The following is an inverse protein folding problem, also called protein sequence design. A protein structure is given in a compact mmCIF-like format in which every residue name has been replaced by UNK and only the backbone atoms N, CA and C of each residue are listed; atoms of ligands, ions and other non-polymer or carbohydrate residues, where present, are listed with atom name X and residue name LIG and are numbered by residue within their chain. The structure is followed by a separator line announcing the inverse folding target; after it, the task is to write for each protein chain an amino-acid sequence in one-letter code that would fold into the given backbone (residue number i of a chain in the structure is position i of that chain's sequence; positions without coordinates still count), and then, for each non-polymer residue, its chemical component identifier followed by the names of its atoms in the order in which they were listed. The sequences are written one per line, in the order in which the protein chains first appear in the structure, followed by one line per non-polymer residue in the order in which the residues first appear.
data_IF_734431604156
#
_entry.id   IF_734431604156
#
_cell.length_a   1.000
_cell.length_b   1.000
_cell.length_c   1.000
_cell.angle_alpha   90.00
_cell.angle_beta   90.00
_cell.angle_gamma   90.00
#
_symmetry.space_group_name_H-M   'P 1'
#
loop_
_entity.id
_entity.type
_entity.pdbx_description
1 polymer ?
#
# COMPACT_ATOMS: atom_id res chain seq x y z
N UNK A 1 -24.03 5.96 -16.06
CA UNK A 1 -23.84 4.46 -15.54
C UNK A 1 -22.78 4.29 -17.20
N UNK A 2 -21.63 4.25 -17.14
CA UNK A 2 -20.38 3.35 -17.79
C UNK A 2 -20.26 1.81 -17.26
N UNK A 3 -20.99 0.70 -17.74
CA UNK A 3 -20.16 -0.11 -17.34
C UNK A 3 -18.92 -0.71 -18.09
N UNK A 4 -17.69 -0.52 -17.07
CA UNK A 4 -16.42 -0.86 -17.44
C UNK A 4 -16.83 -2.13 -17.50
N UNK A 5 -16.29 -2.71 -18.76
CA UNK A 5 -17.10 -4.28 -19.45
C UNK A 5 -15.24 -4.46 -18.75
N UNK A 6 -15.15 -4.41 -17.94
CA UNK A 6 -14.26 -5.12 -16.92
C UNK A 6 -13.10 -6.66 -17.46
N UNK A 7 -12.00 -6.54 -17.48
CA UNK A 7 -10.79 -7.59 -17.37
C UNK A 7 -10.97 -8.96 -18.57
N UNK A 8 -11.13 -8.53 -19.47
CA UNK A 8 -10.65 -9.67 -20.67
C UNK A 8 -9.20 -9.46 -20.90
N UNK A 9 -8.20 -9.05 -20.18
CA UNK A 9 -7.27 -9.14 -20.34
C UNK A 9 -6.18 -10.56 -19.89
N UNK A 10 -5.20 -11.46 -20.04
CA UNK A 10 -5.04 -12.25 -19.83
C UNK A 10 -3.85 -12.29 -18.42
N UNK A 11 -4.41 -12.20 -17.81
CA UNK A 11 -3.61 -12.34 -16.13
C UNK A 11 -3.49 -13.33 -15.98
N UNK A 12 -1.86 -13.40 -15.72
CA UNK A 12 -1.30 -14.76 -15.73
C UNK A 12 -0.77 -15.03 -14.21
N UNK A 13 -1.03 -14.03 -13.17
CA UNK A 13 -0.57 -14.26 -11.80
C UNK A 13 -2.41 -14.53 -11.22
N UNK A 14 -3.03 -15.55 -10.30
CA UNK A 14 -3.77 -15.22 -9.22
C UNK A 14 -2.86 -14.88 -8.07
N UNK A 15 -3.15 -14.07 -7.31
CA UNK A 15 -2.53 -14.23 -5.93
C UNK A 15 -3.36 -14.34 -4.86
N UNK A 16 -3.14 -15.31 -3.71
CA UNK A 16 -4.55 -16.11 -2.77
C UNK A 16 -3.65 -15.76 -1.15
N UNK A 17 -4.40 -14.99 -0.56
CA UNK A 17 -4.06 -15.23 0.83
C UNK A 17 -5.15 -16.18 1.36
N UNK A 18 -3.79 -16.98 1.34
CA UNK A 18 -4.64 -18.93 1.86
C UNK A 18 -4.86 -18.89 3.17
N UNK A 19 -5.13 -19.88 3.79
CA UNK A 19 -5.05 -20.18 5.28
C UNK A 19 -4.23 -20.53 6.17
N UNK A 20 -2.70 -20.30 5.53
CA UNK A 20 -1.73 -20.27 6.11
C UNK A 20 -1.09 -19.19 6.60
N UNK A 21 -1.54 -17.87 5.98
CA UNK A 21 -1.53 -16.93 6.03
C UNK A 21 -1.76 -16.12 7.28
N UNK A 22 -1.13 -15.49 8.18
CA UNK A 22 -1.72 -14.86 9.29
C UNK A 22 -1.27 -13.50 9.49
N UNK A 23 0.05 -13.13 9.49
CA UNK A 23 0.40 -11.95 9.33
C UNK A 23 0.92 -11.36 7.99
N UNK A 24 0.42 -10.28 7.91
CA UNK A 24 0.33 -9.52 6.51
C UNK A 24 1.21 -8.40 6.36
N UNK A 25 2.48 -7.92 6.07
CA UNK A 25 3.34 -6.53 6.37
C UNK A 25 3.07 -6.03 5.07
N UNK A 26 2.50 -4.38 5.07
CA UNK A 26 2.59 -3.53 4.57
C UNK A 26 3.88 -3.03 4.48
N UNK A 27 4.96 -2.92 3.44
CA UNK A 27 6.36 -2.15 3.54
C UNK A 27 6.01 -0.47 2.32
N UNK A 28 6.10 0.31 2.79
CA UNK A 28 6.16 1.69 1.72
C UNK A 28 6.12 2.70 2.25
N UNK A 29 6.20 3.81 1.99
CA UNK A 29 6.66 4.94 1.96
C UNK A 29 5.03 6.00 2.85
N UNK A 30 4.87 7.19 2.40
CA UNK A 30 3.77 7.96 3.11
C UNK A 30 2.59 7.61 2.66
N UNK A 31 2.09 7.04 1.44
CA UNK A 31 1.27 6.93 1.24
C UNK A 31 0.39 5.52 1.71
N UNK A 32 1.34 4.46 2.03
CA UNK A 32 1.38 2.90 2.81
C UNK A 32 1.09 3.81 4.55
N UNK A 33 1.82 4.59 4.64
CA UNK A 33 1.72 5.47 6.21
C UNK A 33 0.53 5.83 6.61
N UNK A 34 -0.38 6.49 5.15
CA UNK A 34 -1.54 6.83 6.04
C UNK A 34 -2.94 5.91 5.54
N UNK A 35 -2.40 4.85 4.47
CA UNK A 35 -2.81 3.36 4.70
C UNK A 35 -4.08 3.16 4.32
N UNK A 36 -5.16 4.04 4.28
CA UNK A 36 -6.96 3.90 3.87
C UNK A 36 -7.03 2.79 3.13
N UNK A 37 -6.19 2.11 2.12
CA UNK A 37 -6.23 1.49 0.79
C UNK A 37 -6.30 -0.15 1.77
N UNK A 38 -5.49 0.21 2.72
CA UNK A 38 -4.99 -1.14 3.49
C UNK A 38 -6.24 -1.22 4.66
N UNK A 39 -6.73 -0.11 4.82
CA UNK A 39 -8.14 -0.22 6.05
C UNK A 39 -9.11 -1.17 5.05
N UNK A 40 -9.50 -0.71 3.97
CA UNK A 40 -10.37 -1.12 3.05
C UNK A 40 -10.13 -2.27 2.95
N UNK A 41 -8.90 -3.05 2.38
CA UNK A 41 -8.59 -4.20 2.50
C UNK A 41 -8.80 -5.32 3.70
N UNK A 42 -8.55 -4.76 4.80
CA UNK A 42 -8.52 -5.27 6.05
C UNK A 42 -10.30 -5.27 6.45
N UNK A 43 -10.96 -4.56 5.94
CA UNK A 43 -12.42 -4.48 6.38
C UNK A 43 -12.90 -4.90 5.27
N UNK A 44 -12.75 -5.65 4.50
CA UNK A 44 -12.99 -6.57 3.29
C UNK A 44 -12.90 -7.89 4.07
N UNK A 45 -11.29 -7.91 3.98
CA UNK A 45 -11.13 -9.44 4.75
C UNK A 45 -12.08 -9.98 5.84
N UNK A 46 -11.99 -8.82 6.70
CA UNK A 46 -12.85 -9.07 8.39
C UNK A 46 -13.82 -9.47 7.57
N UNK A 47 -15.03 -8.79 6.75
CA UNK A 47 -16.49 -9.38 6.69
C UNK A 47 -17.13 -10.16 5.58
N UNK A 48 -15.91 -10.72 5.05
CA UNK A 48 -15.90 -11.90 4.14
C UNK A 48 -15.46 -13.16 4.88
N UNK A 49 -14.28 -13.11 5.49
CA UNK A 49 -13.84 -14.21 6.28
C UNK A 49 -13.71 -14.38 7.76
N UNK A 50 -15.18 -13.84 8.56
CA UNK A 50 -14.88 -14.00 9.85
C UNK A 50 -14.37 -14.76 10.78
N UNK A 51 -14.50 -16.08 9.99
CA UNK A 51 -13.80 -16.89 11.08
C UNK A 51 -12.16 -16.98 11.12
N UNK A 52 -11.54 -15.98 10.23
CA UNK A 52 -9.90 -15.94 9.74
C UNK A 52 -9.22 -15.05 10.90
N UNK A 53 -8.41 -15.17 11.26
CA UNK A 53 -7.43 -14.56 12.28
C UNK A 53 -6.19 -14.53 11.34
N UNK A 54 -6.81 -13.04 10.01
CA UNK A 54 -5.68 -11.94 9.75
C UNK A 54 -5.41 -10.84 10.18
N UNK A 55 -4.04 -10.79 10.42
CA UNK A 55 -3.34 -9.44 11.03
C UNK A 55 -2.43 -8.39 9.59
N UNK A 56 -3.36 -7.47 9.74
CA UNK A 56 -2.66 -6.94 8.61
C UNK A 56 -1.51 -5.56 9.10
N UNK A 57 -0.64 -5.80 9.45
CA UNK A 57 0.23 -4.82 9.69
C UNK A 57 1.34 -3.60 8.83
N UNK A 58 0.61 -2.26 9.26
CA UNK A 58 0.80 -1.04 8.57
C UNK A 58 2.26 -0.62 8.85
N UNK A 59 3.53 -1.07 8.19
CA UNK A 59 4.97 -0.14 8.59
C UNK A 59 5.24 0.66 7.53
N UNK A 60 4.48 1.18 6.78
CA UNK A 60 4.65 2.69 6.22
C UNK A 60 5.80 3.74 6.81
N UNK A 61 6.71 4.13 6.02
CA UNK A 61 7.60 5.11 6.69
C UNK A 61 7.51 6.62 5.69
N UNK A 62 7.17 7.40 5.80
CA UNK A 62 6.66 8.83 5.33
C UNK A 62 8.41 9.20 4.39
N UNK A 63 8.48 9.65 3.48
CA UNK A 63 9.67 10.21 2.39
C UNK A 63 10.32 8.74 2.21
N UNK A 64 10.63 7.64 2.87
CA UNK A 64 10.94 6.82 2.71
C UNK A 64 11.29 6.08 1.55
N UNK A 65 12.84 5.82 0.97
CA UNK A 65 12.95 5.33 -0.37
C UNK A 65 13.69 3.80 -0.38
N UNK A 66 13.38 2.87 -1.07
CA UNK A 66 14.14 1.50 -1.36
C UNK A 66 15.66 1.51 -1.81
N UNK A 67 15.58 2.63 -2.71
CA UNK A 67 16.87 3.43 -3.78
C UNK A 67 18.38 3.73 -2.83
N UNK A 68 17.74 3.77 -1.35
CA UNK A 68 18.27 4.95 -0.73
C UNK A 68 19.48 6.53 -0.69
N UNK A 69 18.46 7.15 -2.17
CA UNK A 69 18.70 8.22 -2.62
C UNK A 69 17.59 9.13 -1.86
N UNK A 70 18.63 10.23 -1.43
CA UNK A 70 17.93 11.73 -0.96
C UNK A 70 18.67 12.66 -2.24
N UNK A 71 17.58 13.83 -2.43
CA UNK A 71 18.14 14.93 -3.05
C UNK A 71 18.54 16.19 -2.00
N UNK A 72 19.39 16.61 -2.31
CA UNK A 72 20.05 18.05 -1.37
C UNK A 72 18.81 18.79 -1.02
N UNK A 73 19.13 19.30 -0.02
CA UNK A 73 18.12 19.88 1.19
C UNK A 73 16.68 19.16 1.46
N UNK A 74 16.74 17.62 0.83
CA UNK A 74 15.30 17.54 1.88
C UNK A 74 14.80 17.73 2.93
N UNK A 75 13.30 17.91 2.77
CA UNK A 75 12.90 18.89 4.17
C UNK A 75 13.78 20.07 4.34
N UNK A 76 13.92 20.59 3.56
CA UNK A 76 14.52 21.98 3.92
C UNK A 76 15.97 21.61 4.77
N UNK A 77 16.64 20.59 4.08
CA UNK A 77 18.06 20.26 5.38
C UNK A 77 17.42 19.95 6.12
N UNK A 78 16.56 19.40 7.12
CA UNK A 78 15.98 19.15 8.00
C UNK A 78 16.82 17.73 8.74
N UNK A 79 16.48 16.60 7.20
CA UNK A 79 16.90 15.12 7.12
C UNK A 79 17.04 14.69 6.05
N UNK A 80 18.10 13.93 5.41
CA UNK A 80 17.80 13.53 4.42
C UNK A 80 16.81 12.14 4.46
N UNK A 81 16.43 11.78 3.05
CA UNK A 81 15.04 11.14 3.66
C UNK A 81 15.36 9.25 3.75
N UNK A 82 14.66 9.07 4.66
CA UNK A 82 14.64 7.89 5.06
C UNK A 82 15.00 6.90 3.79
N UNK A 83 16.30 5.58 4.61
CA UNK A 83 16.21 3.96 3.94
C UNK A 83 15.62 2.90 4.15
N UNK A 84 14.87 2.27 3.50
CA UNK A 84 14.59 0.83 3.90
C UNK A 84 15.73 -0.01 4.75
N UNK A 85 16.60 0.16 3.81
CA UNK A 85 18.17 -0.63 4.25
C UNK A 85 18.63 -0.68 6.10
N UNK A 86 18.08 0.58 6.44
CA UNK A 86 17.70 0.88 8.16
C UNK A 86 17.56 0.35 8.79
N UNK A 87 16.11 0.00 8.09
CA UNK A 87 14.77 -0.58 9.24
C UNK A 87 14.49 -2.28 8.78
N UNK A 88 14.54 -2.44 7.64
CA UNK A 88 14.15 -3.67 6.95
C UNK A 88 14.48 -5.14 8.14
N UNK A 89 15.46 -5.57 8.51
CA UNK A 89 15.56 -6.19 9.06
C UNK A 89 15.06 -6.52 10.96
N UNK A 90 14.95 -5.46 11.06
CA UNK A 90 14.17 -5.06 12.60
C UNK A 90 12.59 -5.11 11.97
N UNK A 91 12.35 -4.98 11.11
CA UNK A 91 10.85 -5.10 10.73
C UNK A 91 10.27 -6.61 9.94
N UNK A 92 11.65 -7.31 9.91
CA UNK A 92 11.13 -8.53 9.77
C UNK A 92 11.11 -9.10 10.78
N UNK A 93 12.50 -9.51 11.70
CA UNK A 93 12.50 -10.07 12.67
C UNK A 93 11.24 -10.06 14.09
N UNK A 94 10.74 -8.46 14.03
CA UNK A 94 9.46 -8.16 15.30
C UNK A 94 8.33 -8.64 14.63
N UNK A 95 7.95 -8.41 13.25
CA UNK A 95 6.79 -8.57 13.21
C UNK A 95 6.71 -10.03 12.56
N UNK A 96 7.98 -10.60 12.12
CA UNK A 96 7.62 -12.28 10.99
C UNK A 96 6.60 -12.55 10.17
N UNK A 97 6.54 -12.07 9.30
CA UNK A 97 5.36 -12.11 8.17
C UNK A 97 5.43 -12.77 7.92
N UNK A 98 4.38 -13.75 7.46
CA UNK A 98 4.11 -14.88 6.31
C UNK A 98 4.23 -14.00 4.72
N UNK A 99 3.32 -13.10 4.68
CA UNK A 99 3.70 -12.45 3.49
C UNK A 99 3.68 -10.77 3.68
N UNK A 100 4.41 -10.32 2.90
CA UNK A 100 4.63 -9.05 2.76
C UNK A 100 4.43 -8.23 1.59
N UNK A 101 3.52 -7.57 1.26
CA UNK A 101 3.03 -6.48 0.20
C UNK A 101 3.98 -4.99 0.51
N UNK A 102 4.93 -4.51 -0.58
CA UNK A 102 6.18 -3.51 -0.95
C UNK A 102 5.20 -2.82 -2.19
N UNK A 103 5.34 -1.35 -1.31
CA UNK A 103 4.80 -0.23 -2.33
C UNK A 103 5.98 0.89 -2.24
N UNK A 104 7.04 1.02 -3.42
CA UNK A 104 8.11 1.67 -3.55
C UNK A 104 8.19 2.59 -4.77
N UNK A 105 8.74 3.26 -4.86
CA UNK A 105 9.26 4.21 -6.17
C UNK A 105 8.57 5.65 -6.18
N UNK A 106 7.48 6.30 -5.55
CA UNK A 106 7.13 7.29 -5.73
C UNK A 106 8.12 8.66 -4.84
N UNK A 107 9.15 8.06 -4.18
CA UNK A 107 10.03 9.20 -3.90
C UNK A 107 11.64 8.59 -4.36
N UNK A 108 11.55 7.52 -5.26
CA UNK A 108 13.31 6.73 -4.96
C UNK A 108 13.62 7.74 -6.37
N UNK A 109 12.56 8.43 -7.50
CA UNK A 109 13.32 9.08 -8.46
C UNK A 109 13.17 10.61 -7.90
N UNK A 110 13.31 10.92 -6.59
CA UNK A 110 13.75 12.18 -5.92
C UNK A 110 13.05 13.53 -6.42
N UNK A 111 11.66 13.31 -7.24
CA UNK A 111 11.04 14.28 -7.57
C UNK A 111 11.63 14.90 -9.16
N UNK A 112 13.17 14.43 -9.74
CA UNK A 112 13.46 14.38 -11.11
C UNK A 112 12.92 14.19 -12.01
N UNK A 113 13.45 14.35 -12.98
CA UNK A 113 13.38 13.75 -14.51
C UNK A 113 14.02 12.60 -14.63
N UNK A 114 13.70 11.46 -15.74
CA UNK A 114 14.71 10.60 -15.69
C UNK A 114 15.80 10.19 -15.62
N UNK A 115 16.14 9.69 -15.23
CA UNK A 115 18.00 9.52 -15.13
C UNK A 115 18.01 7.71 -15.43
N UNK A 116 19.18 7.17 -16.07
CA UNK A 116 19.28 5.94 -15.52
C UNK A 116 19.95 5.53 -14.49
N UNK A 117 20.74 6.09 -13.54
CA UNK A 117 21.49 5.93 -12.48
C UNK A 117 20.51 5.78 -11.38
N UNK A 118 19.32 6.94 -11.33
CA UNK A 118 18.91 7.01 -10.18
C UNK A 118 17.46 5.64 -10.95
N UNK A 119 17.04 5.39 -11.96
CA UNK A 119 16.51 4.10 -12.25
C UNK A 119 16.90 2.85 -11.35
N UNK A 120 18.62 2.82 -11.97
CA UNK A 120 19.05 1.53 -11.53
C UNK A 120 19.51 1.72 -9.91
N UNK A 121 19.68 2.47 -9.26
CA UNK A 121 19.46 2.03 -7.72
C UNK A 121 17.84 1.93 -7.32
N UNK A 122 17.02 2.67 -7.77
CA UNK A 122 15.59 1.89 -7.54
C UNK A 122 15.37 0.76 -7.74
N UNK A 123 16.06 0.06 -9.23
CA UNK A 123 15.82 -1.53 -9.44
C UNK A 123 16.99 -1.93 -8.66
N UNK A 124 18.17 -1.85 -8.00
CA UNK A 124 18.76 -2.25 -6.90
C UNK A 124 18.00 -2.40 -5.54
N UNK A 125 17.57 -1.53 -5.43
CA UNK A 125 17.07 -1.27 -3.97
C UNK A 125 16.12 -2.14 -4.37
N UNK A 126 14.96 -2.81 -5.08
CA UNK A 126 13.69 -4.14 -5.30
C UNK A 126 14.30 -5.20 -5.35
N UNK A 127 15.91 -5.19 -5.81
CA UNK A 127 15.43 -6.31 -6.13
C UNK A 127 16.20 -6.80 -4.30
N UNK A 128 17.02 -6.28 -3.71
CA UNK A 128 17.71 -6.26 -2.62
C UNK A 128 16.71 -6.78 -1.52
N UNK A 129 15.54 -5.52 -1.27
CA UNK A 129 14.18 -6.14 -0.64
C UNK A 129 13.46 -7.36 -0.59
N UNK A 130 13.83 -7.91 -2.07
CA UNK A 130 12.78 -9.04 -2.37
C UNK A 130 13.57 -10.36 -1.89
N UNK A 131 15.06 -10.21 -2.01
CA UNK A 131 15.50 -10.98 -1.63
C UNK A 131 15.89 -11.41 0.04
N UNK A 132 16.43 -10.36 0.33
CA UNK A 132 15.77 -10.03 2.09
C UNK A 132 14.64 -10.27 3.08
N UNK A 133 13.55 -10.13 1.97
CA UNK A 133 11.95 -10.56 2.38
C UNK A 133 12.24 -12.01 1.92
N UNK A 134 12.30 -12.59 0.95
CA UNK A 134 12.32 -14.22 0.31
C UNK A 134 13.39 -15.13 1.20
N UNK A 135 14.84 -14.28 1.87
CA UNK A 135 15.60 -14.94 2.69
C UNK A 135 14.98 -15.00 4.59
N UNK A 136 14.00 -14.06 4.59
CA UNK A 136 13.14 -14.53 6.19
C UNK A 136 12.37 -15.21 6.19
N UNK A 137 11.92 -16.26 5.29
CA UNK A 137 11.66 -17.29 4.90
C UNK A 137 9.90 -16.71 4.30
N UNK A 138 9.76 -15.26 4.18
CA UNK A 138 8.55 -14.66 3.95
C UNK A 138 7.75 -14.37 3.02
N UNK A 139 6.89 -14.63 2.01
CA UNK A 139 6.38 -14.11 0.86
C UNK A 139 6.21 -12.44 0.59
N UNK A 140 6.52 -12.19 -1.00
CA UNK A 140 6.62 -11.01 -0.83
C UNK A 140 5.95 -10.91 -2.11
N UNK A 141 4.94 -10.02 -2.48
CA UNK A 141 4.37 -9.59 -3.29
C UNK A 141 4.69 -8.02 -3.62
N UNK A 142 5.17 -7.34 -5.19
CA UNK A 142 5.51 -5.80 -5.05
C UNK A 142 4.41 -5.32 -5.79
N UNK A 143 4.21 -4.35 -5.24
CA UNK A 143 2.50 -3.27 -5.47
C UNK A 143 3.50 -1.78 -6.53
N UNK A 144 3.28 -1.85 -8.01
CA UNK A 144 3.67 -0.56 -8.39
C UNK A 144 3.21 0.46 -7.63
N UNK A 145 3.92 1.73 -7.52
CA UNK A 145 4.16 2.96 -7.14
C UNK A 145 2.86 3.70 -7.76
N UNK A 146 1.81 4.15 -6.40
CA UNK A 146 0.98 5.02 -7.59
C UNK A 146 1.25 6.06 -8.24
N UNK A 147 0.22 6.81 -9.17
CA UNK A 147 0.17 8.01 -9.77
C UNK A 147 1.25 8.81 -9.54
N UNK A 148 2.00 9.70 -9.97
CA UNK A 148 2.07 11.13 -9.53
C UNK A 148 1.43 12.02 -10.76
N UNK A 149 0.17 12.74 -10.51
CA UNK A 149 -0.54 14.07 -11.48
C UNK A 149 0.73 14.30 -12.00
N UNK A 150 0.19 14.47 -13.02
CA UNK A 150 1.17 14.91 -14.42
C UNK A 150 0.69 16.49 -14.58
N UNK A 151 0.10 16.90 -14.28
CA UNK A 151 -0.20 18.30 -14.02
C UNK A 151 0.59 19.06 -13.07
N UNK A 152 0.94 18.31 -11.88
CA UNK A 152 1.68 18.45 -10.72
C UNK A 152 3.35 18.94 -11.49
N UNK A 153 3.47 17.92 -12.48
CA UNK A 153 4.91 17.64 -13.33
C UNK A 153 4.82 16.52 -14.22
N UNK A 154 4.82 16.76 -15.76
CA UNK A 154 4.87 15.63 -16.48
C UNK A 154 6.52 14.87 -16.65
N UNK A 155 7.02 15.51 -16.02
CA UNK A 155 8.37 14.83 -16.05
C UNK A 155 8.85 13.48 -14.82
N UNK A 156 8.01 14.10 -13.97
CA UNK A 156 8.27 13.30 -13.00
C UNK A 156 7.32 12.11 -13.06
N UNK A 157 5.91 11.86 -13.56
CA UNK A 157 4.81 11.11 -13.74
C UNK A 157 5.65 10.12 -14.57
N UNK A 158 5.94 10.35 -15.71
CA UNK A 158 6.55 9.37 -16.54
C UNK A 158 7.79 8.60 -15.90
N UNK A 159 8.93 9.30 -15.19
CA UNK A 159 9.28 8.37 -14.09
C UNK A 159 8.97 7.41 -13.71
N UNK A 160 7.31 7.88 -12.73
CA UNK A 160 6.50 6.48 -12.31
C UNK A 160 5.85 5.72 -13.41
N UNK A 161 5.41 6.13 -14.61
CA UNK A 161 5.40 5.11 -15.50
C UNK A 161 6.26 3.88 -15.87
N UNK A 162 7.56 4.39 -15.86
CA UNK A 162 8.61 3.41 -16.49
C UNK A 162 9.16 2.52 -15.41
N UNK A 163 9.49 3.11 -13.81
CA UNK A 163 9.04 2.41 -12.54
C UNK A 163 8.27 1.06 -12.63
N UNK A 164 7.02 1.53 -12.78
CA UNK A 164 6.02 0.59 -12.85
C UNK A 164 6.05 -0.03 -14.06
N UNK A 165 6.32 0.12 -15.21
CA UNK A 165 6.22 -0.77 -16.25
C UNK A 165 7.55 -1.69 -15.69
N UNK A 166 8.49 -1.41 -15.74
CA UNK A 166 9.59 -2.14 -14.94
C UNK A 166 9.46 -3.17 -14.26
N UNK A 167 8.80 -2.49 -13.23
CA UNK A 167 8.07 -3.64 -12.09
C UNK A 167 7.07 -4.88 -12.54
N UNK A 168 6.30 -4.75 -13.63
CA UNK A 168 5.43 -5.36 -13.75
C UNK A 168 6.35 -6.52 -15.01
N UNK A 169 7.28 -5.86 -15.51
CA UNK A 169 8.06 -7.15 -16.23
C UNK A 169 8.82 -7.80 -15.89
N UNK A 170 8.76 -7.80 -14.10
CA UNK A 170 9.13 -9.16 -13.22
C UNK A 170 8.37 -10.32 -12.87
N UNK A 171 6.91 -9.91 -13.51
CA UNK A 171 6.18 -10.84 -13.59
C UNK A 171 6.59 -12.19 -14.24
N UNK A 172 7.30 -11.22 -15.19
CA UNK A 172 7.54 -12.47 -16.56
C UNK A 172 9.04 -12.58 -16.82
N UNK A 173 9.89 -11.59 -16.65
CA UNK A 173 11.75 -12.10 -16.67
C UNK A 173 12.28 -12.79 -14.77
N UNK A 174 11.35 -12.80 -13.50
CA UNK A 174 11.74 -13.08 -12.37
C UNK A 174 11.18 -14.00 -11.77
N UNK A 175 9.75 -14.29 -12.36
CA UNK A 175 8.65 -15.01 -11.89
C UNK A 175 8.18 -14.08 -10.70
N UNK A 176 8.13 -12.98 -10.42
CA UNK A 176 7.59 -12.35 -8.61
C UNK A 176 6.34 -12.58 -8.78
N UNK A 177 5.73 -12.13 -7.70
CA UNK A 177 4.46 -11.52 -7.43
C UNK A 177 4.22 -10.44 -7.41
N UNK A 178 3.64 -9.53 -8.65
CA UNK A 178 3.45 -8.21 -9.07
C UNK A 178 1.67 -7.80 -9.20
N UNK A 179 1.39 -6.94 -8.32
CA UNK A 179 0.27 -6.07 -8.52
C UNK A 179 0.25 -4.94 -8.97
N UNK A 180 -0.20 -4.55 -10.18
CA UNK A 180 -0.25 -3.28 -10.57
C UNK A 180 -1.71 -2.53 -10.64
N UNK A 181 -0.98 -1.36 -9.76
CA UNK A 181 -2.16 -0.26 -9.18
C UNK A 181 -1.55 1.27 -9.95
N UNK A 182 -0.39 1.29 -10.88
CA UNK A 182 -0.33 2.27 -11.21
C UNK A 182 -1.27 2.66 -12.61
N UNK A 183 -1.16 1.95 -13.60
CA UNK A 183 -2.10 2.01 -14.97
C UNK A 183 -3.46 1.83 -14.50
N UNK A 184 -3.79 1.02 -13.65
CA UNK A 184 -5.49 1.04 -13.33
C UNK A 184 -5.61 2.69 -12.68
N UNK A 185 -4.92 3.50 -11.53
CA UNK A 185 -5.48 4.62 -11.28
C UNK A 185 -5.29 5.35 -12.44
N UNK A 186 -4.23 5.27 -13.28
CA UNK A 186 -3.98 6.71 -14.10
C UNK A 186 -5.52 6.43 -15.34
N UNK A 187 -5.52 5.35 -15.61
CA UNK A 187 -7.25 5.23 -16.60
C UNK A 187 -8.31 5.53 -15.88
N UNK A 188 -8.42 5.52 -14.54
CA UNK A 188 -9.22 6.04 -13.65
C UNK A 188 -9.29 7.48 -13.62
N UNK A 189 -8.24 8.24 -13.23
CA UNK A 189 -7.70 9.70 -13.26
C UNK A 189 -8.06 9.82 -14.31
N UNK A 190 -8.08 9.56 -15.72
CA UNK A 190 -8.22 9.74 -17.12
C UNK A 190 -9.57 9.86 -17.24
N UNK A 191 -10.40 9.11 -17.08
CA UNK A 191 -11.87 8.60 -17.12
C UNK A 191 -12.58 9.44 -16.33
N UNK A 192 -12.30 10.18 -15.17
CA UNK A 192 -12.74 10.93 -14.74
C UNK A 192 -12.76 12.09 -15.04
N UNK A 193 -11.70 12.74 -15.76
CA UNK A 193 -11.19 13.96 -16.03
C UNK A 193 -12.15 14.10 -17.63
N UNK A 194 -12.55 12.86 -18.13
CA UNK A 194 -13.46 13.55 -19.38
C UNK A 194 -14.88 14.09 -18.89
N UNK A 195 -15.10 13.63 -17.80
CA UNK A 195 -16.37 14.52 -17.36
C UNK A 195 -16.25 15.45 -16.15
N UNK A 196 -15.27 15.03 -15.33
CA UNK A 196 -14.79 16.68 -14.48
C UNK A 196 -13.74 16.96 -14.89
N UNK A 197 -13.11 17.88 -15.49
CA UNK A 197 -11.91 18.39 -15.59
C UNK A 197 -11.08 18.42 -14.54
N UNK A 198 -11.50 19.26 -13.69
CA UNK A 198 -11.00 19.31 -12.28
C UNK A 198 -10.70 18.11 -11.16
N UNK A 199 -11.07 17.01 -11.90
CA UNK A 199 -11.37 15.71 -10.77
C UNK A 199 -9.17 15.50 -10.75
N UNK A 200 -8.99 15.00 -9.28
CA UNK A 200 -7.85 14.74 -8.83
C UNK A 200 -8.43 13.48 -8.05
N UNK A 201 -7.36 12.64 -8.28
CA UNK A 201 -6.89 11.40 -7.24
C UNK A 201 -6.20 12.38 -6.11
N UNK A 202 -5.04 12.77 -6.05
CA UNK A 202 -4.27 13.47 -5.20
C UNK A 202 -4.14 15.18 -4.98
N UNK A 203 -4.86 15.98 -4.14
CA UNK A 203 -4.56 17.35 -4.46
C UNK A 203 -2.83 17.86 -4.64
N UNK A 204 -1.81 17.21 -4.15
CA UNK A 204 -0.52 17.74 -4.22
C UNK A 204 -0.22 16.55 -5.37
N UNK A 205 -0.83 16.17 -5.90
CA UNK A 205 -0.24 14.95 -7.01
C UNK A 205 0.57 13.74 -6.78
N UNK A 206 0.52 13.47 -5.16
CA UNK A 206 1.20 12.54 -4.32
C UNK A 206 0.23 11.80 -4.01
N UNK A 207 -0.31 12.23 -2.71
CA UNK A 207 -0.83 11.73 -1.61
C UNK A 207 -2.44 11.20 -2.06
N UNK A 208 -3.28 10.29 -2.44
CA UNK A 208 -4.29 10.10 -3.03
C UNK A 208 -5.55 10.32 -1.84
N UNK A 209 -6.65 10.62 -1.82
CA UNK A 209 -7.65 11.29 -1.16
C UNK A 209 -8.81 9.31 -1.03
N UNK A 210 -9.68 9.59 -0.41
CA UNK A 210 -9.95 8.41 -0.24
C UNK A 210 -10.68 7.89 -1.05
N UNK A 211 -11.07 8.55 -2.05
CA UNK A 211 -11.40 7.53 -3.45
C UNK A 211 -10.23 6.93 -4.21
N UNK A 212 -9.26 7.73 -4.34
CA UNK A 212 -7.64 7.24 -4.81
C UNK A 212 -7.51 5.81 -3.80
N UNK A 213 -7.56 6.12 -2.89
CA UNK A 213 -6.90 4.55 -1.73
C UNK A 213 -8.17 3.81 -1.81
N UNK A 214 -9.19 4.08 -2.14
CA UNK A 214 -10.80 2.94 -2.43
C UNK A 214 -10.34 2.49 -3.56
N UNK A 215 -9.80 2.62 -4.92
CA UNK A 215 -9.48 2.16 -6.43
C UNK A 215 -8.45 1.36 -6.16
N UNK A 216 -7.18 1.95 -5.02
CA UNK A 216 -5.90 0.91 -4.53
C UNK A 216 -6.98 -0.25 -4.27
N UNK A 217 -7.47 -0.37 -3.04
CA UNK A 217 -8.23 -1.41 -2.24
C UNK A 217 -8.66 -2.12 -2.98
N UNK A 218 -9.50 -1.90 -4.34
CA UNK A 218 -10.39 -2.20 -5.32
C UNK A 218 -9.33 -3.58 -6.29
N UNK A 219 -8.05 -2.36 -6.78
CA UNK A 219 -7.70 -3.38 -7.70
C UNK A 219 -6.35 -4.56 -7.40
N UNK A 220 -5.82 -4.04 -5.82
CA UNK A 220 -5.48 -5.10 -4.79
C UNK A 220 -6.50 -6.20 -4.32
N UNK A 221 -7.44 -6.14 -4.13
CA UNK A 221 -8.29 -7.52 -4.18
C UNK A 221 -8.91 -8.04 -5.50
N UNK A 222 -9.03 -7.08 -6.36
CA UNK A 222 -8.85 -7.90 -7.76
C UNK A 222 -7.86 -8.84 -8.05
N UNK A 223 -6.42 -8.43 -7.81
CA UNK A 223 -5.61 -9.08 -8.32
C UNK A 223 -5.15 -10.21 -7.59
N UNK A 224 -5.80 -9.89 -6.05
CA UNK A 224 -6.07 -11.43 -4.91
C UNK A 224 -7.20 -12.44 -5.26
N UNK A 225 -7.65 -12.52 -6.20
CA UNK A 225 -9.03 -13.05 -6.83
C UNK A 225 -10.26 -12.97 -5.81
N UNK A 226 -10.20 -11.62 -5.48
CA UNK A 226 -11.20 -11.24 -4.03
C UNK A 226 -12.06 -10.65 -4.99
N UNK A 227 -13.39 -10.80 -4.99
CA UNK A 227 -14.08 -9.84 -6.27
C UNK A 227 -15.16 -9.21 -5.00
N UNK A 228 -15.17 -8.20 -5.38
CA UNK A 228 -16.75 -7.18 -4.71
C UNK A 228 -17.62 -7.86 -5.53
N UNK A 229 -18.69 -7.42 -4.69
CA UNK A 229 -20.27 -7.97 -5.28
C UNK A 229 -20.30 -6.80 -6.32
N UNK A 230 -21.50 -7.28 -6.84
CA UNK A 230 -22.08 -6.12 -7.95
C UNK A 230 -22.80 -4.63 -7.33
N UNK A 231 -23.19 -5.08 -5.94
CA UNK A 231 -23.78 -4.36 -4.79
C UNK A 231 -22.65 -3.54 -4.27
N UNK A 232 -21.37 -3.69 -4.11
CA UNK A 232 -20.50 -3.39 -3.72
C UNK A 232 -19.33 -2.46 -4.45
N UNK A 233 -19.79 -2.19 -5.73
CA UNK A 233 -19.22 -1.22 -6.82
C UNK A 233 -19.62 0.05 -6.87
N UNK A 234 -18.21 0.92 -6.63
CA UNK A 234 -17.97 2.05 -6.00
C UNK A 234 -17.90 2.53 -4.90
N UNK A 235 -17.15 3.77 -4.82
CA UNK A 235 -17.17 4.06 -3.12
C UNK A 235 -17.94 4.38 -2.20
N UNK A 236 -19.03 4.75 -2.37
CA UNK A 236 -20.33 4.84 -1.80
C UNK A 236 -21.07 3.46 -0.77
N UNK A 237 -20.84 2.67 -2.39
CA UNK A 237 -21.35 1.55 -1.97
C UNK A 237 -20.10 0.02 -1.20
N UNK A 238 -19.34 0.63 -1.04
CA UNK A 238 -18.25 -0.42 -0.34
C UNK A 238 -18.48 -1.37 0.64
N UNK A 239 -18.85 -2.24 0.82
CA UNK A 239 -19.43 -2.82 1.59
C UNK A 239 -21.03 -2.52 2.42
N UNK A 240 -21.11 -2.44 1.64
CA UNK A 240 -23.10 -2.09 1.52
C UNK A 240 -23.67 -2.96 2.05
N UNK A 241 -23.87 -4.12 1.39
CA UNK A 241 -24.52 -5.61 1.53
C UNK A 241 -24.34 -5.61 3.77
N UNK A 242 -23.43 -5.03 4.18
CA UNK A 242 -22.85 -5.09 5.83
C UNK A 242 -24.42 -3.55 6.58
N UNK A 243 -24.97 -4.24 7.15
CA UNK A 243 -25.55 -2.75 8.08
C UNK A 243 -24.73 -1.94 8.80
N UNK A 244 -24.09 -2.57 9.78
CA UNK A 244 -22.83 -2.01 10.22
C UNK A 244 -21.35 -1.69 9.86
N UNK A 245 -21.39 -1.42 8.16
CA UNK A 245 -20.37 -1.24 7.60
C UNK A 245 -19.55 0.11 7.94
N UNK A 246 -20.25 1.22 8.65
CA UNK A 246 -19.64 2.81 9.10
C UNK A 246 -19.21 2.23 10.06
N UNK A 247 -19.74 1.26 10.73
CA UNK A 247 -19.01 1.02 12.67
C UNK A 247 -17.88 -0.45 12.11
N UNK A 248 -17.62 -0.67 10.94
CA UNK A 248 -16.62 -1.74 10.90
C UNK A 248 -15.53 -0.85 10.70
N UNK A 249 -15.99 0.19 9.31
CA UNK A 249 -14.42 0.88 8.74
C UNK A 249 -14.33 1.80 10.16
N UNK A 250 -15.05 2.89 10.84
CA UNK A 250 -14.46 3.42 11.91
C UNK A 250 -14.10 2.82 12.75
N UNK A 251 -14.22 1.23 13.05
CA UNK A 251 -12.73 0.18 14.19
C UNK A 251 -11.91 -0.06 13.47
N UNK A 252 -11.64 -0.18 11.86
CA UNK A 252 -10.74 -0.78 11.50
C UNK A 252 -9.87 0.84 11.33
N UNK A 253 -10.15 1.39 11.36
CA UNK A 253 -9.79 2.75 11.04
C UNK A 253 -8.44 3.20 12.28
N UNK A 254 -9.41 3.00 13.51
CA UNK A 254 -8.84 3.18 14.72
C UNK A 254 -7.91 2.09 15.16
N UNK A 255 -8.33 0.64 14.77
CA UNK A 255 -7.09 -0.20 14.90
C UNK A 255 -6.08 0.39 13.97
N UNK A 256 -5.84 0.76 12.81
CA UNK A 256 -4.81 1.35 12.41
C UNK A 256 -3.89 2.20 12.67
N UNK A 257 -4.90 3.26 13.17
CA UNK A 257 -3.96 4.48 13.50
C UNK A 257 -3.03 3.92 14.31
N UNK A 258 -3.48 3.57 15.40
CA UNK A 258 -3.00 2.94 17.23
C UNK A 258 -2.02 2.11 16.89
N UNK A 259 -2.36 1.43 15.63
CA UNK A 259 -0.88 -0.20 15.90
C UNK A 259 -0.28 0.04 15.03
N UNK A 260 -0.10 0.90 13.96
CA UNK A 260 0.69 1.73 12.84
C UNK A 260 2.33 2.10 13.71
N UNK A 261 1.48 3.32 14.44
CA UNK A 261 2.40 4.08 15.39
C UNK A 261 3.22 3.15 16.64
N UNK A 262 2.50 2.16 16.92
CA UNK A 262 2.77 1.36 18.18
C UNK A 262 4.35 0.40 17.57
N UNK A 263 3.96 -0.34 16.46
CA UNK A 263 4.48 -1.16 15.54
C UNK A 263 5.78 0.16 15.01
N UNK A 264 5.98 1.09 14.80
CA UNK A 264 6.70 2.16 14.33
C UNK A 264 7.88 2.45 15.35
N UNK A 265 7.42 2.53 16.55
CA UNK A 265 7.92 2.73 17.56
C UNK A 265 8.72 2.09 18.28
N UNK A 266 8.22 0.27 18.38
CA UNK A 266 8.44 -0.33 18.61
C UNK A 266 10.10 -0.95 17.51
N UNK A 267 9.65 -1.19 16.48
CA UNK A 267 10.32 -1.30 15.11
C UNK A 267 11.99 -0.48 15.38
N UNK A 268 11.61 0.57 15.23
CA UNK A 268 12.96 1.56 15.61
C UNK A 268 12.82 2.34 14.23
N UNK A 269 13.32 3.84 14.24
CA UNK A 269 13.48 3.96 12.64
C UNK A 269 14.02 5.49 12.95
N UNK A 270 14.94 5.98 12.23
CA UNK A 270 15.84 7.33 12.42
C UNK A 270 15.11 8.34 11.89
N UNK A 271 13.81 8.56 11.28
CA UNK A 271 13.02 9.46 10.79
C UNK A 271 12.55 9.98 11.72
N UNK A 272 12.77 11.72 11.83
CA UNK A 272 12.67 12.30 12.98
C UNK A 272 10.76 13.12 12.54
N UNK A 273 10.33 13.29 13.78
CA UNK A 273 9.32 14.12 14.28
C UNK A 273 8.10 12.90 13.33
N UNK A 274 8.45 11.54 13.85
CA UNK A 274 6.90 10.91 13.94
C UNK A 274 6.05 10.71 15.03
N UNK A 275 4.81 10.44 14.90
CA UNK A 275 3.82 10.10 16.12
C UNK A 275 4.83 8.89 17.13
N UNK A 276 5.03 8.91 18.40
CA UNK A 276 5.30 7.95 19.10
C UNK A 276 3.75 7.16 19.73
N UNK A 277 4.14 6.40 19.44
CA UNK A 277 2.84 4.73 19.68
C UNK A 277 3.36 4.48 21.12
N UNK A 278 2.14 4.22 21.27
CA UNK A 278 2.39 2.94 22.98
C UNK A 278 3.07 1.93 22.48
N UNK A 279 3.51 1.50 23.69
CA UNK A 279 4.29 0.45 24.29
C UNK A 279 3.27 -0.83 23.56
N UNK A 280 3.91 -1.51 22.60
CA UNK A 280 3.56 -2.61 21.83
C UNK A 280 2.49 -3.29 22.43
N UNK A 281 2.71 -4.09 23.43
CA UNK A 281 2.25 -5.24 24.30
C UNK A 281 0.25 -3.95 25.23
N UNK A 282 0.56 -2.83 25.32
CA UNK A 282 -0.47 -2.40 25.72
C UNK A 282 -1.38 -1.71 24.22
N UNK A 283 -0.28 -1.71 22.98
CA UNK A 283 -1.22 -1.19 21.75
C UNK A 283 -2.15 -2.82 21.31
N UNK A 284 -1.27 -3.73 21.71
CA UNK A 284 -1.60 -4.93 21.26
C UNK A 284 -3.27 -5.69 22.36
N UNK A 285 -3.15 -5.21 23.56
CA UNK A 285 -4.28 -5.42 24.13
C UNK A 285 -5.70 -3.97 23.82
N UNK A 286 -5.02 -2.98 23.57
CA UNK A 286 -6.52 -2.34 22.88
C UNK A 286 -6.78 -2.53 21.46
N UNK A 287 -5.94 -2.97 20.73
CA UNK A 287 -6.24 -3.97 19.17
C UNK A 287 -7.18 -4.93 19.78
N UNK A 288 -7.01 -6.15 20.85
CA UNK A 288 -7.51 -7.35 20.91
C UNK A 288 -8.96 -6.70 21.34
N UNK A 289 -9.10 -5.61 22.21
CA UNK A 289 -10.64 -4.64 22.21
C UNK A 289 -11.29 -4.52 21.05
N UNK A 290 -10.59 -3.79 20.35
CA UNK A 290 -11.34 -3.07 19.08
C UNK A 290 -11.82 -4.39 18.62
N UNK A 291 -10.82 -5.36 18.21
CA UNK A 291 -11.16 -7.18 17.37
C UNK A 291 -12.51 -7.35 18.01
N UNK A 292 -12.96 -7.50 19.14
CA UNK A 292 -13.73 -8.12 20.12
C UNK A 292 -15.41 -7.16 19.23
N UNK A 293 -15.02 -5.73 19.47
CA UNK A 293 -15.69 -5.25 18.73
C UNK A 293 -16.59 -4.77 17.33
N UNK A 294 -15.56 -5.04 16.48
CA UNK A 294 -15.80 -5.85 15.51
C UNK A 294 -16.24 -7.10 15.32
N UNK A 295 -16.15 -8.17 15.69
CA UNK A 295 -16.83 -9.54 15.39
C UNK A 295 -17.99 -9.23 16.23
N UNK A 296 -18.36 -8.32 17.37
CA UNK A 296 -20.10 -8.38 17.41
C UNK A 296 -20.59 -7.56 16.79
N UNK A 297 -20.44 -6.83 15.40
CA UNK A 297 -21.08 -6.26 14.08
C UNK A 297 -21.47 -7.02 13.08
N UNK A 298 -20.45 -7.93 13.31
CA UNK A 298 -20.44 -8.80 12.01
C UNK A 298 -21.15 -9.88 12.18
N UNK A 299 -21.25 -10.40 13.55
CA UNK A 299 -22.14 -11.48 14.02
C UNK A 299 -23.85 -11.00 14.12
#
# INVERSE_FOLDING_TARGET
MVMLSWYDTCHSQTFKINNDIKRIVFLGNSITYQGKYIEYIEAYFITHYPDKQFEFINVGLPSETVSGLSEPNHAQGAFPRPDLHERLHRVLSKTKPDMVFSCYGMNDGIYLPFDELRFQKFKEGIHWLHREVIKSGSKIVHITPPIFDERKGKAYANVLDLYSDWLISKRYTDNWNVIDLHWPMRKELESQRLINTDFVLAQDGIHPNNYGHFIMACNILWELDEHLSSASYGFENFLSEYSNRDNILNLVHKKHVLMKDAWLTDIGHKRPRMTIGLPLNEALKQKDSINKAIKLLID
#
